data_IF_148951462083
#
_entry.id   IF_148951462083
#
_cell.length_a   1.000
_cell.length_b   1.000
_cell.length_c   1.000
_cell.angle_alpha   90.00
_cell.angle_beta   90.00
_cell.angle_gamma   90.00
#
_symmetry.space_group_name_H-M   'P 1'
#
loop_
_entity.id
_entity.type
_entity.pdbx_description
1 polymer ?
#
# COMPACT_ATOMS: atom_id res chain seq x y z
N UNK A 1 19.64 -35.90 21.78
CA UNK A 1 19.81 -35.11 20.78
C UNK A 1 19.43 -35.45 19.58
N UNK A 2 18.81 -36.70 19.55
CA UNK A 2 17.85 -37.36 18.28
C UNK A 2 16.22 -36.69 17.93
N UNK A 3 16.21 -36.32 18.79
CA UNK A 3 14.51 -35.92 18.82
C UNK A 3 13.85 -34.36 18.80
N UNK A 4 15.18 -33.48 18.73
CA UNK A 4 14.77 -31.71 18.59
C UNK A 4 14.77 -31.53 17.24
N UNK A 5 15.45 -32.24 16.12
CA UNK A 5 15.63 -32.30 15.26
C UNK A 5 14.23 -32.49 14.11
N UNK A 6 13.41 -32.89 14.56
CA UNK A 6 12.42 -33.00 13.64
C UNK A 6 11.11 -31.96 14.61
N UNK A 7 11.88 -30.88 15.52
CA UNK A 7 11.01 -30.21 15.79
C UNK A 7 10.44 -28.94 14.45
N UNK A 8 9.03 -28.92 14.25
CA UNK A 8 8.53 -28.22 13.46
C UNK A 8 7.76 -27.09 13.94
N UNK A 9 6.71 -27.38 14.73
CA UNK A 9 5.94 -27.06 15.56
C UNK A 9 6.06 -26.11 16.63
N UNK A 10 5.18 -25.11 17.01
CA UNK A 10 5.49 -24.83 18.36
C UNK A 10 5.75 -25.71 19.41
N UNK A 11 4.28 -26.31 19.22
CA UNK A 11 4.29 -27.33 20.15
C UNK A 11 5.12 -28.17 20.93
N UNK A 12 5.60 -28.18 19.99
CA UNK A 12 6.73 -29.21 19.82
C UNK A 12 7.75 -28.90 21.50
N UNK A 13 8.01 -27.95 21.00
CA UNK A 13 9.06 -27.47 22.24
C UNK A 13 8.50 -26.87 23.18
N UNK A 14 6.81 -26.40 23.59
CA UNK A 14 6.21 -26.08 24.53
C UNK A 14 6.21 -27.89 25.64
N UNK A 15 6.15 -28.69 24.69
CA UNK A 15 5.78 -30.05 25.40
C UNK A 15 7.16 -30.64 25.65
N UNK A 16 8.24 -29.92 25.77
CA UNK A 16 9.79 -30.70 26.16
C UNK A 16 10.50 -29.98 27.55
N UNK A 17 10.31 -30.79 28.65
CA UNK A 17 10.60 -30.19 29.39
C UNK A 17 12.03 -29.27 29.83
N UNK A 18 12.66 -30.18 28.83
CA UNK A 18 14.01 -29.59 29.51
C UNK A 18 13.78 -28.10 28.35
N UNK A 19 13.37 -27.91 27.54
CA UNK A 19 13.56 -26.46 26.67
C UNK A 19 12.74 -25.41 28.12
N UNK A 20 11.34 -25.89 28.24
CA UNK A 20 10.72 -25.21 29.63
C UNK A 20 11.82 -24.59 30.99
N UNK A 21 12.07 -26.05 31.11
CA UNK A 21 13.81 -25.43 31.89
C UNK A 21 14.77 -24.51 31.43
N UNK A 22 15.17 -24.64 30.40
CA UNK A 22 15.98 -23.46 29.66
C UNK A 22 15.53 -22.12 29.97
N UNK A 23 14.36 -21.58 29.30
CA UNK A 23 13.60 -20.76 29.14
C UNK A 23 13.03 -20.26 30.66
N UNK A 24 12.44 -21.47 31.38
CA UNK A 24 11.95 -20.70 32.69
C UNK A 24 12.96 -20.67 34.06
N UNK A 25 14.10 -21.16 33.58
CA UNK A 25 14.92 -21.12 35.22
C UNK A 25 16.06 -21.40 34.36
N UNK A 26 16.59 -20.99 33.47
CA UNK A 26 17.54 -20.38 32.78
C UNK A 26 19.12 -21.76 32.98
N UNK A 27 18.63 -22.61 32.76
CA UNK A 27 19.31 -24.01 33.00
C UNK A 27 19.42 -24.48 32.17
N UNK A 28 20.24 -24.40 31.37
CA UNK A 28 20.80 -24.99 29.92
C UNK A 28 21.24 -26.54 29.69
N UNK A 29 20.94 -27.66 30.11
CA UNK A 29 21.23 -28.59 30.95
C UNK A 29 21.90 -29.84 29.13
N UNK A 30 20.97 -29.42 28.04
CA UNK A 30 21.03 -29.75 26.91
C UNK A 30 21.19 -29.26 25.72
N UNK A 31 21.46 -28.28 25.59
CA UNK A 31 22.87 -26.99 24.87
C UNK A 31 21.64 -26.62 23.68
N UNK A 32 20.57 -26.04 24.01
CA UNK A 32 19.34 -25.07 23.30
C UNK A 32 19.87 -24.27 22.87
N UNK A 33 21.00 -23.52 23.92
CA UNK A 33 21.20 -22.37 22.87
C UNK A 33 22.51 -22.53 22.02
N UNK A 34 23.36 -23.77 21.79
CA UNK A 34 23.86 -23.84 20.78
C UNK A 34 23.50 -24.37 19.84
N UNK A 35 22.20 -25.39 19.61
CA UNK A 35 21.53 -26.02 18.58
C UNK A 35 20.58 -24.68 18.44
N UNK A 36 19.90 -23.64 18.37
CA UNK A 36 19.35 -22.75 18.09
C UNK A 36 20.39 -21.72 17.06
N UNK A 37 21.47 -21.20 17.61
CA UNK A 37 22.58 -20.68 16.87
C UNK A 37 22.46 -21.47 15.59
N UNK A 38 22.83 -22.66 15.48
CA UNK A 38 22.97 -23.39 14.37
C UNK A 38 22.21 -22.87 12.63
N UNK A 39 21.07 -22.72 13.06
CA UNK A 39 19.81 -22.05 12.10
C UNK A 39 18.71 -20.88 12.60
N UNK A 40 19.26 -20.32 11.32
CA UNK A 40 17.82 -19.05 11.40
C UNK A 40 16.46 -18.97 11.85
N UNK A 41 15.90 -20.05 10.90
CA UNK A 41 14.69 -20.85 11.39
C UNK A 41 14.51 -21.58 12.43
N UNK A 42 15.36 -22.15 13.22
CA UNK A 42 15.36 -22.33 14.25
C UNK A 42 15.68 -21.61 15.66
N UNK A 43 15.73 -20.52 15.19
CA UNK A 43 16.01 -18.99 16.16
C UNK A 43 14.92 -19.01 15.93
N UNK A 44 14.04 -18.55 15.08
CA UNK A 44 13.01 -17.83 14.65
C UNK A 44 11.46 -19.06 15.50
N UNK A 45 11.75 -20.07 15.17
CA UNK A 45 10.55 -21.05 15.94
C UNK A 45 10.97 -21.00 17.43
N UNK A 46 12.36 -20.48 17.93
CA UNK A 46 12.70 -20.60 19.60
C UNK A 46 12.22 -19.55 20.30
N UNK A 47 12.22 -18.25 19.59
CA UNK A 47 11.72 -17.15 20.01
C UNK A 47 10.21 -16.75 20.09
N UNK A 48 9.73 -17.58 18.89
CA UNK A 48 8.31 -17.55 18.96
C UNK A 48 7.29 -18.38 19.79
N UNK A 49 8.07 -20.08 20.28
CA UNK A 49 7.98 -20.75 21.53
C UNK A 49 8.45 -20.05 22.69
N UNK A 50 9.28 -19.36 23.07
CA UNK A 50 9.76 -18.95 23.83
C UNK A 50 8.45 -17.97 24.78
N UNK A 51 8.39 -16.81 23.72
CA UNK A 51 7.31 -15.60 24.02
C UNK A 51 5.82 -16.28 24.26
N UNK A 52 5.46 -17.64 23.50
CA UNK A 52 4.37 -17.85 24.03
C UNK A 52 4.49 -18.75 25.56
N UNK A 53 5.70 -19.13 26.11
CA UNK A 53 5.65 -20.09 27.30
C UNK A 53 5.52 -19.12 28.37
N UNK A 54 6.62 -17.77 27.77
CA UNK A 54 6.60 -16.56 29.30
C UNK A 54 5.08 -16.13 29.20
N UNK A 55 4.26 -16.01 27.73
CA UNK A 55 2.89 -15.67 28.07
C UNK A 55 1.74 -16.38 29.09
N UNK A 56 2.00 -17.54 28.99
CA UNK A 56 1.46 -18.63 29.95
C UNK A 56 1.76 -18.74 31.32
N UNK A 57 2.78 -18.26 31.31
CA UNK A 57 3.17 -18.42 32.97
C UNK A 57 2.27 -17.48 33.33
N UNK A 58 1.25 -17.63 34.08
CA UNK A 58 0.16 -17.26 35.28
C UNK A 58 1.30 -17.32 36.60
N UNK A 59 1.76 -15.92 37.47
CA UNK A 59 1.87 -16.12 38.45
C UNK A 59 1.25 -17.10 39.78
N UNK A 60 1.68 -18.57 39.80
CA UNK A 60 1.66 -19.65 40.71
C UNK A 60 1.84 -18.45 42.15
N UNK A 61 0.51 -17.77 42.43
CA UNK A 61 0.31 -17.62 43.83
C UNK A 61 0.52 -18.58 44.76
N UNK A 62 1.10 -19.30 45.32
CA UNK A 62 0.73 -19.96 46.33
C UNK A 62 0.10 -19.64 47.31
N UNK A 63 -1.89 -19.78 47.26
CA UNK A 63 -2.01 -19.36 48.46
C UNK A 63 -1.60 -21.14 48.80
N UNK A 64 -1.58 -20.83 50.07
CA UNK A 64 -1.49 -21.85 51.23
C UNK A 64 -2.39 -22.36 51.29
N UNK A 65 -2.77 -23.77 51.44
CA UNK A 65 -4.12 -23.85 51.86
C UNK A 65 -4.51 -23.60 53.29
N UNK A 66 -3.59 -23.17 54.33
CA UNK A 66 -4.16 -22.18 55.50
C UNK A 66 -4.69 -20.91 55.15
N UNK A 67 -4.44 -20.64 54.17
CA UNK A 67 -5.09 -19.49 53.49
C UNK A 67 -6.36 -19.19 53.07
N UNK A 68 -6.67 -20.41 51.89
CA UNK A 68 -7.82 -20.93 51.40
C UNK A 68 -8.36 -21.26 52.67
N UNK A 69 -8.62 -21.83 53.85
CA UNK A 69 -9.49 -22.47 54.91
C UNK A 69 -9.28 -20.90 55.59
N UNK A 70 -8.81 -20.11 56.01
CA UNK A 70 -8.85 -19.01 56.49
C UNK A 70 -10.27 -18.08 55.73
N UNK A 71 -10.17 -18.32 54.33
CA UNK A 71 -10.75 -17.25 53.71
C UNK A 71 -12.31 -17.91 53.58
N UNK A 72 -12.41 -19.40 53.68
CA UNK A 72 -13.32 -20.01 53.38
C UNK A 72 -14.01 -19.86 54.83
N UNK A 73 -13.63 -19.99 55.58
CA UNK A 73 -14.19 -19.99 57.92
C UNK A 73 -14.59 -18.38 57.92
N UNK A 74 -14.02 -17.25 57.09
CA UNK A 74 -14.49 -16.05 57.10
C UNK A 74 -15.66 -15.72 56.31
N UNK A 75 -15.60 -16.86 55.09
CA UNK A 75 -16.51 -16.32 54.35
C UNK A 75 -18.39 -17.10 54.84
N UNK A 76 -17.97 -18.39 55.70
CA UNK A 76 -18.98 -19.13 56.45
C UNK A 76 -19.13 -17.74 57.69
N UNK A 77 -18.93 -17.78 58.23
CA UNK A 77 -18.78 -16.55 59.22
C UNK A 77 -19.47 -15.27 59.13
N UNK A 78 -19.13 -14.96 57.99
CA UNK A 78 -20.38 -13.91 57.38
C UNK A 78 -21.40 -14.23 56.72
N UNK A 79 -21.90 -15.63 56.52
CA UNK A 79 -22.87 -16.24 55.66
C UNK A 79 -23.81 -16.54 56.87
N UNK A 80 -23.34 -16.95 58.16
CA UNK A 80 -24.18 -17.25 59.48
C UNK A 80 -24.99 -15.83 59.72
N UNK A 81 -23.93 -14.91 60.52
CA UNK A 81 -23.85 -13.61 60.99
C UNK A 81 -25.39 -13.37 59.69
N UNK A 82 -25.34 -13.37 58.48
CA UNK A 82 -26.27 -12.91 57.91
C UNK A 82 -27.50 -13.53 57.72
N UNK A 83 -27.27 -15.36 58.07
CA UNK A 83 -28.73 -15.68 58.52
C UNK A 83 -29.63 -15.61 59.75
N UNK A 84 -28.28 -14.92 60.75
CA UNK A 84 -29.38 -15.04 62.19
C UNK A 84 -29.66 -13.81 62.11
N UNK A 85 -29.46 -12.15 61.09
CA UNK A 85 -29.78 -11.25 61.44
C UNK A 85 -31.64 -11.39 60.12
N UNK A 86 -31.92 -12.13 59.57
CA UNK A 86 -33.31 -12.65 58.87
C UNK A 86 -34.32 -12.74 59.39
N UNK A 87 -34.01 -12.74 60.81
CA UNK A 87 -35.59 -13.42 61.43
C UNK A 87 -35.90 -12.06 62.44
N UNK A 88 -35.47 -11.29 62.37
CA UNK A 88 -36.47 -9.86 62.97
C UNK A 88 -36.97 -9.02 62.14
N UNK A 89 -37.39 -9.16 61.30
CA UNK A 89 -37.92 -8.02 60.41
C UNK A 89 -39.35 -8.06 59.51
N UNK A 90 -39.97 -8.80 59.45
CA UNK A 90 -40.98 -8.85 58.28
C UNK A 90 -41.94 -7.24 58.51
N UNK A 91 -42.31 -6.92 57.93
CA UNK A 91 -43.19 -5.99 57.37
C UNK A 91 -42.47 -3.94 57.27
N UNK A 92 -41.53 -3.93 56.18
CA UNK A 92 -42.06 -2.57 55.66
C UNK A 92 -41.20 -2.25 54.45
N UNK A 93 -40.50 -3.19 53.21
CA UNK A 93 -39.75 -3.30 52.07
C UNK A 93 -39.82 -3.14 51.20
N UNK A 94 -41.46 -3.49 50.39
CA UNK A 94 -41.78 -3.81 49.18
C UNK A 94 -41.77 -2.58 48.52
N UNK A 95 -41.76 -1.41 48.83
CA UNK A 95 -42.19 -0.50 47.96
C UNK A 95 -40.80 -0.02 47.84
N UNK A 96 -39.70 0.19 48.60
CA UNK A 96 -37.98 0.31 48.50
C UNK A 96 -37.89 -0.73 47.61
N UNK A 97 -37.88 -1.97 47.69
CA UNK A 97 -37.18 -2.53 45.99
C UNK A 97 -37.62 -2.08 44.51
N UNK A 98 -38.90 -1.92 44.69
CA UNK A 98 -39.83 -1.89 43.72
C UNK A 98 -39.11 -0.66 42.22
N UNK A 99 -38.46 0.36 44.09
CA UNK A 99 -38.34 1.35 43.15
C UNK A 99 -36.52 1.63 42.82
N UNK A 100 -35.82 0.58 43.32
CA UNK A 100 -34.30 0.47 42.77
C UNK A 100 -34.18 -0.35 41.91
N UNK A 101 -35.02 -1.60 41.89
CA UNK A 101 -35.39 -2.20 40.35
C UNK A 101 -35.55 -1.48 39.66
N UNK A 102 -36.88 -0.25 39.54
CA UNK A 102 -36.67 0.00 37.99
C UNK A 102 -35.43 1.35 37.83
N UNK A 103 -35.21 1.59 39.22
CA UNK A 103 -33.71 2.66 38.80
C UNK A 103 -32.88 1.51 38.43
N UNK A 104 -32.28 0.12 38.85
CA UNK A 104 -31.27 -0.34 38.31
C UNK A 104 -31.15 -1.11 36.79
N UNK A 105 -32.51 -0.94 36.28
CA UNK A 105 -33.27 -1.39 34.48
C UNK A 105 -32.56 -0.53 33.79
N UNK A 106 -33.47 1.16 34.76
CA UNK A 106 -32.96 2.57 33.85
C UNK A 106 -30.84 2.25 33.41
N UNK A 107 -30.35 2.14 34.89
CA UNK A 107 -28.74 2.68 34.78
C UNK A 107 -28.03 1.45 33.99
N UNK A 108 -28.38 0.13 33.64
CA UNK A 108 -28.14 -0.88 32.89
C UNK A 108 -28.35 -1.22 31.26
N UNK A 109 -29.65 0.03 31.10
CA UNK A 109 -30.09 0.56 29.48
C UNK A 109 -28.76 1.71 29.50
N UNK A 110 -29.10 2.68 30.43
CA UNK A 110 -27.94 3.74 30.17
C UNK A 110 -26.46 3.40 30.29
N UNK A 111 -25.99 2.62 30.89
CA UNK A 111 -24.84 1.79 30.63
C UNK A 111 -24.63 0.64 29.38
N UNK A 112 -25.80 0.45 29.25
CA UNK A 112 -25.98 -0.65 27.63
C UNK A 112 -25.38 0.64 26.47
N UNK A 113 -26.37 1.33 26.49
CA UNK A 113 -26.17 2.33 25.90
C UNK A 113 -25.17 3.38 25.39
N UNK A 114 -24.14 3.91 26.93
CA UNK A 114 -22.95 4.27 26.45
C UNK A 114 -21.94 3.34 26.09
N UNK A 115 -21.96 2.33 26.62
CA UNK A 115 -21.10 1.21 26.46
C UNK A 115 -21.17 0.91 24.58
N UNK A 116 -22.20 0.62 23.80
CA UNK A 116 -22.75 0.91 22.54
C UNK A 116 -22.48 2.13 22.07
N UNK A 117 -22.47 3.37 22.66
CA UNK A 117 -22.39 4.87 21.94
C UNK A 117 -20.20 4.79 22.07
N UNK A 118 -19.62 4.33 23.37
CA UNK A 118 -18.54 4.24 23.17
C UNK A 118 -18.06 3.15 22.36
N UNK A 119 -18.07 2.01 22.19
CA UNK A 119 -17.60 0.74 20.90
C UNK A 119 -17.89 1.90 19.88
N UNK A 120 -18.87 2.29 18.85
CA UNK A 120 -19.13 3.23 18.38
C UNK A 120 -17.84 4.17 17.93
N UNK A 121 -18.04 4.57 18.84
CA UNK A 121 -16.96 5.84 18.87
C UNK A 121 -15.37 5.80 19.07
N UNK A 122 -15.27 4.44 19.49
CA UNK A 122 -13.60 3.93 20.11
C UNK A 122 -13.24 3.03 18.82
N UNK A 123 -14.47 2.34 18.17
CA UNK A 123 -13.87 1.41 16.89
C UNK A 123 -14.68 1.68 15.82
N UNK A 124 -15.24 2.78 15.38
CA UNK A 124 -14.96 3.46 14.51
C UNK A 124 -13.91 4.62 14.22
N UNK A 125 -12.51 3.97 14.27
CA UNK A 125 -11.63 4.62 13.55
C UNK A 125 -12.05 4.84 11.97
N UNK A 126 -12.67 6.31 12.18
CA UNK A 126 -13.31 7.03 10.63
C UNK A 126 -11.38 6.52 10.05
N UNK A 127 -11.53 5.53 9.28
CA UNK A 127 -10.57 5.55 8.22
C UNK A 127 -10.68 6.69 7.12
N UNK A 128 -9.73 7.94 7.43
CA UNK A 128 -9.69 8.66 6.72
C UNK A 128 -9.10 8.73 5.44
N UNK A 129 -10.79 8.71 4.47
CA UNK A 129 -10.44 8.30 3.20
C UNK A 129 -9.61 9.59 2.54
N UNK A 130 -8.40 9.76 2.12
CA UNK A 130 -7.89 11.00 1.82
C UNK A 130 -8.66 11.28 0.14
N UNK A 131 -9.84 12.26 -0.06
CA UNK A 131 -10.32 12.16 -1.65
C UNK A 131 -9.76 12.92 -2.24
N UNK A 132 -9.17 13.11 -3.39
CA UNK A 132 -8.52 14.13 -4.20
C UNK A 132 -8.66 15.31 -4.51
N UNK A 133 -10.40 15.75 -4.19
CA UNK A 133 -10.72 16.89 -4.15
C UNK A 133 -9.70 17.67 -2.58
N UNK A 134 -9.80 16.78 -1.83
CA UNK A 134 -8.86 17.15 -0.79
C UNK A 134 -7.61 17.60 -0.85
N UNK A 135 -6.88 16.98 -1.79
CA UNK A 135 -5.31 17.00 -2.35
C UNK A 135 -5.13 18.30 -2.76
N UNK A 136 -6.49 18.45 -3.66
CA UNK A 136 -6.48 19.69 -4.41
C UNK A 136 -6.62 21.06 -3.69
N UNK A 137 -7.72 21.25 -3.05
CA UNK A 137 -7.92 22.94 -2.53
C UNK A 137 -7.12 22.91 -1.05
N UNK A 138 -6.20 22.29 -0.81
CA UNK A 138 -4.50 22.13 0.15
C UNK A 138 -3.59 23.02 -1.15
N UNK A 139 -3.72 22.78 -2.43
CA UNK A 139 -2.96 23.17 -3.38
C UNK A 139 -3.32 23.69 -4.28
N UNK A 140 -4.85 24.39 -4.86
CA UNK A 140 -5.55 24.79 -5.92
C UNK A 140 -4.65 26.14 -6.45
N UNK A 141 -3.83 26.61 -5.96
CA UNK A 141 -3.09 27.91 -7.16
C UNK A 141 -2.50 27.39 -8.20
N UNK A 142 -3.05 28.06 -9.09
CA UNK A 142 -2.10 27.42 -10.59
C UNK A 142 -2.66 26.33 -11.12
N UNK A 143 -3.03 25.60 -10.54
CA UNK A 143 -3.03 24.17 -11.15
C UNK A 143 -4.17 24.04 -12.68
N UNK A 144 -3.61 23.36 -13.33
CA UNK A 144 -5.08 22.64 -14.93
C UNK A 144 -5.12 21.48 -14.35
N UNK A 145 -6.28 21.33 -14.42
CA UNK A 145 -6.83 20.14 -14.12
C UNK A 145 -7.37 19.34 -16.09
N UNK A 146 -6.99 18.05 -16.02
CA UNK A 146 -7.43 17.59 -17.54
C UNK A 146 -8.19 16.44 -17.00
N UNK A 147 -9.30 16.29 -17.59
CA UNK A 147 -10.62 15.22 -17.20
C UNK A 147 -10.38 14.34 -18.73
N UNK A 148 -10.29 12.97 -18.65
CA UNK A 148 -10.50 12.03 -19.66
C UNK A 148 -12.03 11.58 -19.43
N UNK A 149 -12.66 12.01 -20.28
CA UNK A 149 -14.12 11.70 -20.34
C UNK A 149 -14.63 10.60 -21.47
N UNK A 150 -13.44 10.18 -22.34
CA UNK A 150 -13.85 9.44 -23.24
C UNK A 150 -13.12 7.85 -23.29
N UNK A 151 -13.58 7.23 -23.89
CA UNK A 151 -13.62 5.86 -23.68
C UNK A 151 -12.08 5.28 -23.88
N UNK A 152 -11.29 6.02 -24.93
CA UNK A 152 -10.04 5.79 -24.76
C UNK A 152 -8.99 6.93 -24.06
N UNK A 153 -7.57 6.07 -23.63
CA UNK A 153 -6.41 6.79 -23.34
C UNK A 153 -5.96 7.96 -23.70
N UNK A 154 -5.69 8.65 -23.38
CA UNK A 154 -5.35 10.61 -23.63
C UNK A 154 -3.97 10.75 -22.52
N UNK A 155 -3.34 11.04 -23.64
CA UNK A 155 -1.58 11.41 -23.74
C UNK A 155 -1.74 12.84 -23.26
N UNK A 156 -1.12 13.14 -21.96
CA UNK A 156 -1.25 14.91 -21.64
C UNK A 156 1.11 14.86 -21.38
N UNK A 157 1.33 15.74 -22.14
CA UNK A 157 2.65 15.91 -22.13
C UNK A 157 2.89 17.52 -21.01
N UNK A 158 3.51 16.92 -20.09
CA UNK A 158 3.91 17.81 -19.06
C UNK A 158 5.36 18.92 -19.48
N UNK A 159 5.18 19.93 -18.50
CA UNK A 159 6.47 21.51 -19.11
C UNK A 159 7.75 20.44 -18.94
N UNK A 160 7.97 19.51 -18.29
CA UNK A 160 9.43 19.21 -17.95
C UNK A 160 9.83 17.92 -19.28
N UNK A 161 8.81 17.87 -20.24
CA UNK A 161 8.57 16.99 -21.12
C UNK A 161 8.17 15.31 -20.99
N UNK A 162 8.04 15.03 -18.97
CA UNK A 162 7.06 14.04 -19.22
C UNK A 162 5.82 13.60 -19.49
N UNK A 163 5.18 12.22 -20.00
CA UNK A 163 3.92 11.94 -20.63
C UNK A 163 3.61 11.17 -19.40
N UNK A 164 2.00 11.46 -19.59
CA UNK A 164 1.44 10.81 -18.75
C UNK A 164 0.01 10.25 -19.60
N UNK A 165 -0.31 9.13 -20.02
CA UNK A 165 -1.59 8.14 -20.50
C UNK A 165 -2.64 7.95 -19.55
N UNK A 166 -3.20 8.74 -19.53
CA UNK A 166 -4.32 8.59 -18.75
C UNK A 166 -5.39 8.16 -18.75
N UNK A 167 -5.78 6.89 -18.41
CA UNK A 167 -6.94 6.24 -18.77
C UNK A 167 -8.54 6.94 -18.24
N UNK A 168 -9.31 6.18 -19.48
CA UNK A 168 -10.97 6.53 -18.79
C UNK A 168 -11.41 6.74 -17.71
N UNK A 169 -12.11 7.40 -17.86
CA UNK A 169 -12.40 8.15 -16.24
C UNK A 169 -11.65 8.97 -14.76
N UNK A 170 -10.54 8.63 -15.47
CA UNK A 170 -9.31 9.70 -14.47
C UNK A 170 -9.18 11.40 -14.94
N UNK A 171 -8.69 11.46 -13.31
CA UNK A 171 -8.34 13.42 -14.05
C UNK A 171 -6.82 13.21 -13.34
N UNK A 172 -6.15 13.83 -14.08
CA UNK A 172 -4.32 14.83 -13.22
C UNK A 172 -5.04 16.38 -13.49
N UNK A 173 -4.44 16.26 -12.29
CA UNK A 173 -4.06 18.25 -11.96
C UNK A 173 -2.22 18.27 -11.88
N UNK A 174 -2.11 19.56 -12.57
CA UNK A 174 -0.72 19.79 -12.61
C UNK A 174 -0.17 20.89 -12.35
N UNK A 175 0.93 21.84 -12.42
CA UNK A 175 1.06 23.09 -12.56
C UNK A 175 1.67 23.30 -13.85
N UNK A 176 1.01 24.51 -14.84
CA UNK A 176 1.00 24.61 -16.22
C UNK A 176 2.94 24.71 -16.36
N UNK A 177 3.50 24.82 -15.20
CA UNK A 177 5.23 24.81 -15.28
C UNK A 177 5.21 24.29 -13.65
N UNK A 178 6.03 23.73 -13.83
CA UNK A 178 6.95 23.20 -12.54
C UNK A 178 8.46 24.12 -12.31
N UNK A 179 7.67 24.61 -11.06
CA UNK A 179 8.81 25.76 -10.60
C UNK A 179 9.06 24.88 -9.07
N UNK A 180 10.13 25.37 -8.61
CA UNK A 180 10.76 25.18 -7.39
C UNK A 180 11.17 24.21 -7.41
N UNK A 181 11.87 23.08 -5.86
CA UNK A 181 12.59 21.98 -6.16
C UNK A 181 12.20 20.53 -6.69
N UNK A 182 11.00 20.98 -6.67
CA UNK A 182 9.90 19.17 -6.95
C UNK A 182 8.46 19.40 -7.93
N UNK A 183 8.50 18.51 -8.68
CA UNK A 183 7.40 18.30 -9.83
C UNK A 183 6.06 17.67 -9.02
N UNK A 184 5.34 18.26 -8.95
CA UNK A 184 4.07 17.62 -8.48
C UNK A 184 2.86 17.61 -9.46
N UNK A 185 1.86 16.30 -9.11
CA UNK A 185 0.80 15.88 -10.12
C UNK A 185 0.03 15.47 -9.15
N UNK A 186 -0.96 15.41 -9.14
CA UNK A 186 -2.54 14.82 -8.31
C UNK A 186 -3.43 13.51 -9.52
N UNK A 187 -3.29 12.81 -9.06
CA UNK A 187 -4.07 11.79 -9.89
C UNK A 187 -5.80 11.49 -9.01
N UNK A 188 -6.89 11.36 -9.76
CA UNK A 188 -7.81 10.64 -9.72
C UNK A 188 -8.26 9.77 -10.72
N UNK A 189 -8.17 7.98 -10.54
CA UNK A 189 -8.15 7.39 -11.60
C UNK A 189 -7.26 6.56 -11.76
N UNK A 190 -6.83 6.28 -13.11
CA UNK A 190 -5.18 5.30 -13.59
C UNK A 190 -4.69 6.18 -14.76
N UNK A 191 -3.23 6.68 -14.17
CA UNK A 191 -2.64 6.77 -15.40
C UNK A 191 -0.74 5.93 -15.31
N UNK A 192 -0.25 6.36 -16.76
CA UNK A 192 0.66 5.59 -16.97
C UNK A 192 1.63 6.90 -17.09
N UNK A 193 2.97 6.95 -16.32
CA UNK A 193 3.53 7.85 -16.32
C UNK A 193 4.75 7.36 -16.68
N UNK A 194 5.64 8.37 -17.81
CA UNK A 194 6.85 7.94 -18.07
C UNK A 194 7.63 9.65 -17.89
N UNK A 195 8.17 9.61 -16.38
CA UNK A 195 8.90 11.00 -16.30
C UNK A 195 10.59 11.38 -16.49
N UNK A 196 10.49 12.36 -17.51
CA UNK A 196 11.68 12.66 -17.95
C UNK A 196 12.75 12.68 -16.73
N UNK A 197 14.11 11.79 -16.65
CA UNK A 197 15.07 12.23 -16.08
C UNK A 197 15.70 13.11 -15.07
N UNK A 198 15.23 13.66 -13.88
CA UNK A 198 16.14 14.78 -13.12
C UNK A 198 16.20 14.26 -11.73
N UNK A 199 16.93 13.66 -11.35
CA UNK A 199 17.76 13.45 -9.37
C UNK A 199 17.67 14.53 -8.85
N UNK A 200 17.97 16.10 -9.49
CA UNK A 200 17.73 17.37 -8.80
C UNK A 200 16.11 17.45 -8.21
N UNK A 201 15.38 17.41 -9.64
CA UNK A 201 13.79 18.13 -9.40
C UNK A 201 12.94 16.41 -9.24
N UNK A 202 13.20 15.90 -8.09
CA UNK A 202 11.95 14.58 -7.77
C UNK A 202 10.79 15.09 -8.78
N UNK A 203 10.28 13.99 -8.66
CA UNK A 203 8.72 14.08 -9.29
C UNK A 203 7.87 13.40 -8.33
N UNK A 204 6.71 14.09 -8.20
CA UNK A 204 5.70 13.23 -7.01
C UNK A 204 4.14 13.45 -7.47
N UNK A 205 3.76 11.88 -7.71
CA UNK A 205 2.10 11.82 -7.77
C UNK A 205 1.47 11.31 -6.96
N UNK A 206 0.57 12.38 -6.20
CA UNK A 206 -0.33 12.12 -5.39
C UNK A 206 -1.82 11.64 -5.74
N UNK A 207 -2.02 10.51 -5.23
CA UNK A 207 -3.04 9.53 -5.66
C UNK A 207 -3.61 9.11 -4.67
N UNK A 208 -4.67 9.83 -4.15
CA UNK A 208 -5.77 9.81 -2.99
C UNK A 208 -5.00 9.22 -1.48
N UNK A 209 -4.37 7.76 -0.88
CA UNK A 209 -4.10 7.93 0.12
C UNK A 209 -2.19 7.64 0.33
N UNK A 210 -1.89 7.28 -1.14
CA UNK A 210 -0.71 6.98 -1.74
C UNK A 210 -0.21 8.32 -2.04
N UNK A 211 1.37 8.78 -2.05
CA UNK A 211 2.56 9.07 -2.45
C UNK A 211 3.26 8.87 -3.41
N UNK A 212 3.38 8.84 -4.16
CA UNK A 212 4.83 8.16 -5.49
C UNK A 212 6.04 9.25 -5.61
N UNK A 213 7.09 8.66 -5.21
CA UNK A 213 7.96 9.89 -5.50
C UNK A 213 8.99 8.76 -6.39
N UNK A 214 9.15 9.64 -7.70
CA UNK A 214 10.51 8.89 -8.43
C UNK A 214 11.41 10.38 -8.75
N UNK A 215 12.12 9.89 -10.02
CA UNK A 215 13.16 11.12 -10.49
C UNK A 215 13.45 10.46 -11.59
N UNK A 216 12.75 9.70 -12.65
CA UNK A 216 13.33 9.32 -13.58
C UNK A 216 12.68 7.51 -14.04
N UNK A 217 11.36 7.24 -14.59
CA UNK A 217 10.97 6.23 -14.19
C UNK A 217 9.86 6.14 -15.14
N UNK A 218 9.22 4.84 -15.36
CA UNK A 218 8.31 4.40 -16.05
C UNK A 218 7.38 3.16 -14.94
N UNK A 219 6.34 4.14 -14.40
CA UNK A 219 5.64 3.18 -14.01
C UNK A 219 3.89 3.86 -14.01
N UNK A 220 2.80 2.49 -13.46
CA UNK A 220 1.33 3.00 -13.37
C UNK A 220 1.04 3.50 -12.03
N UNK A 221 0.11 4.17 -11.99
CA UNK A 221 -0.74 4.08 -10.74
C UNK A 221 -2.37 3.64 -11.27
N UNK A 222 -3.41 3.37 -10.29
CA UNK A 222 -4.45 2.84 -10.40
C UNK A 222 -4.58 3.35 -8.98
N UNK A 223 -5.66 4.35 -8.66
CA UNK A 223 -6.10 4.91 -7.76
C UNK A 223 -7.53 5.32 -7.52
N UNK A 224 -8.41 4.63 -8.03
CA UNK A 224 -10.03 4.92 -8.61
C UNK A 224 -10.62 5.07 -7.18
N UNK A 225 -11.16 6.38 -6.52
CA UNK A 225 -11.99 6.13 -5.31
C UNK A 225 -13.35 5.18 -5.11
N UNK A 226 -13.66 4.21 -6.50
CA UNK A 226 -14.46 3.43 -5.64
C UNK A 226 -13.93 2.32 -5.21
N UNK A 227 -12.70 1.95 -5.90
CA UNK A 227 -11.89 0.41 -5.72
C UNK A 227 -11.86 0.45 -4.45
N UNK A 228 -11.53 -1.26 -3.99
CA UNK A 228 -10.78 -1.07 -2.38
C UNK A 228 -9.52 -0.87 -2.01
N UNK A 229 -8.44 -0.82 -3.20
CA UNK A 229 -7.01 -0.70 -3.19
C UNK A 229 -6.57 0.58 -4.27
N UNK A 230 -5.44 1.01 -4.06
CA UNK A 230 -4.44 1.43 -5.21
C UNK A 230 -3.10 1.01 -5.07
N UNK A 231 -3.13 0.92 -6.76
CA UNK A 231 -2.00 -0.06 -7.01
C UNK A 231 -0.84 1.15 -7.74
N UNK A 232 0.33 0.52 -7.23
CA UNK A 232 1.45 1.08 -8.04
C UNK A 232 2.68 -0.22 -8.84
N UNK A 233 2.75 0.00 -10.12
CA UNK A 233 3.11 -0.81 -10.76
C UNK A 233 4.79 -0.03 -11.59
N UNK A 234 5.53 -0.60 -11.70
CA UNK A 234 7.33 -0.10 -12.08
C UNK A 234 7.30 -1.25 -13.23
N UNK A 235 7.39 -0.48 -14.43
CA UNK A 235 7.96 -0.85 -15.54
C UNK A 235 9.82 -0.63 -15.48
N UNK A 236 10.13 0.76 -15.47
CA UNK A 236 11.17 0.84 -15.13
C UNK A 236 11.88 1.89 -14.22
N UNK A 237 13.34 1.59 -13.64
CA UNK A 237 13.70 2.35 -12.88
C UNK A 237 13.43 2.27 -11.56
N UNK A 238 13.21 3.12 -10.55
CA UNK A 238 13.14 3.32 -9.11
C UNK A 238 11.97 3.92 -8.49
N UNK A 239 10.72 3.36 -7.79
CA UNK A 239 9.79 4.37 -7.38
C UNK A 239 9.91 3.53 -6.03
N UNK A 240 9.02 5.18 -5.18
CA UNK A 240 9.52 4.99 -3.74
C UNK A 240 7.95 5.32 -3.42
N UNK A 241 6.89 4.87 -3.03
CA UNK A 241 5.87 5.07 -2.58
C UNK A 241 5.56 5.09 -0.71
N UNK A 242 4.79 6.12 -0.13
CA UNK A 242 4.76 6.35 0.87
C UNK A 242 3.27 6.31 1.70
N UNK A 243 2.35 6.27 2.44
CA UNK A 243 1.43 6.85 2.44
C UNK A 243 1.11 8.23 2.57
N UNK A 244 0.37 9.09 2.42
CA UNK A 244 0.14 10.55 2.53
C UNK A 244 -0.01 10.92 3.52
N UNK A 245 0.62 11.84 4.29
CA UNK A 245 0.31 12.98 5.20
C UNK A 245 -0.84 12.73 5.96
N UNK A 246 -1.42 13.24 4.86
CA UNK A 246 -3.12 13.45 5.87
C UNK A 246 -3.78 12.18 6.18
N UNK A 247 -3.21 10.68 6.25
CA UNK A 247 -3.75 9.71 6.43
C UNK A 247 -2.99 8.70 7.74
N UNK A 248 -1.54 9.36 8.00
CA UNK A 248 -0.38 8.86 8.82
C UNK A 248 0.59 10.06 8.71
N UNK A 249 0.75 10.78 10.25
CA UNK A 249 1.43 11.74 10.68
C UNK A 249 2.53 10.99 11.17
N UNK A 250 2.94 10.01 11.43
CA UNK A 250 3.66 9.00 12.12
C UNK A 250 4.65 7.79 11.02
N UNK A 251 3.81 7.39 10.43
CA UNK A 251 4.62 6.08 9.54
C UNK A 251 4.63 7.20 7.70
N UNK A 252 6.55 7.30 8.42
CA UNK A 252 7.44 7.96 7.06
C UNK A 252 7.59 6.86 6.39
N UNK A 253 7.74 5.01 6.57
CA UNK A 253 7.95 4.31 5.50
C UNK A 253 7.95 4.35 4.37
N UNK A 254 9.17 4.63 3.49
CA UNK A 254 9.14 4.23 2.20
C UNK A 254 9.39 3.33 1.49
N UNK A 255 8.27 2.92 1.17
CA UNK A 255 8.61 1.13 0.28
C UNK A 255 9.36 1.34 -0.96
N UNK A 256 10.29 0.86 -1.24
CA UNK A 256 11.25 0.52 -3.03
C UNK A 256 10.13 -0.10 -4.01
N UNK A 257 10.06 0.35 -5.07
CA UNK A 257 9.96 -0.84 -6.08
C UNK A 257 10.85 -0.72 -7.01
N UNK A 258 11.30 -2.11 -7.66
CA UNK A 258 12.28 -1.76 -8.59
C UNK A 258 11.68 -2.61 -10.10
N UNK A 259 11.90 -3.01 -10.89
CA UNK A 259 11.06 -3.07 -12.43
C UNK A 259 10.46 -4.68 -12.22
N UNK A 260 9.37 -4.63 -12.52
CA UNK A 260 8.84 -5.97 -12.51
C UNK A 260 7.78 -6.12 -11.14
N UNK A 261 7.68 -5.07 -10.33
CA UNK A 261 7.66 -5.04 -9.30
C UNK A 261 5.88 -4.09 -8.53
N UNK A 262 5.08 -4.64 -7.88
CA UNK A 262 3.80 -3.78 -7.90
C UNK A 262 3.49 -3.86 -6.07
N UNK A 263 3.15 -2.65 -5.91
CA UNK A 263 2.31 -2.33 -4.13
C UNK A 263 1.02 -2.23 -4.99
N UNK A 264 0.47 -3.06 -3.75
CA UNK A 264 -1.25 -2.88 -3.79
C UNK A 264 -1.36 -1.71 -1.90
N UNK A 265 -2.27 -0.77 -1.68
CA UNK A 265 -2.47 -0.61 -0.67
C UNK A 265 -3.99 -0.55 -0.53
N UNK A 266 -4.20 -1.67 0.60
CA UNK A 266 -5.40 -2.13 0.93
C UNK A 266 -5.97 -1.01 1.98
N UNK A 267 -7.07 -0.16 0.81
CA UNK A 267 -7.65 0.91 1.91
C UNK A 267 -8.55 0.48 3.39
N UNK A 268 -9.14 -0.40 3.63
CA UNK A 268 -9.67 -1.11 4.30
C UNK A 268 -8.69 -1.04 5.42
N UNK A 269 -7.84 -2.05 5.34
CA UNK A 269 -6.57 -2.45 6.40
C UNK A 269 -5.32 -1.04 6.20
N UNK A 270 -5.25 -0.59 5.82
CA UNK A 270 -4.25 1.00 5.81
C UNK A 270 -3.06 0.13 5.50
N UNK A 271 -2.80 -1.14 4.91
CA UNK A 271 -1.77 -2.00 4.64
C UNK A 271 -1.27 -1.63 3.29
N UNK A 272 0.05 -1.54 3.17
CA UNK A 272 0.67 -2.27 2.03
C UNK A 272 1.38 -3.92 1.68
N UNK A 273 1.37 -4.15 0.63
CA UNK A 273 1.04 -5.79 -0.19
C UNK A 273 2.04 -5.26 -1.19
N UNK A 274 3.37 -5.48 -0.84
CA UNK A 274 4.62 -5.64 -1.86
C UNK A 274 4.56 -6.76 -3.29
N UNK A 275 4.56 -6.89 -3.94
CA UNK A 275 4.50 -8.06 -5.09
C UNK A 275 5.67 -7.83 -5.80
N UNK A 276 6.79 -8.81 -5.50
CA UNK A 276 7.69 -9.14 -5.90
C UNK A 276 8.17 -9.37 -7.41
N UNK A 277 7.43 -10.05 -7.86
CA UNK A 277 7.27 -10.46 -9.30
C UNK A 277 5.41 -10.30 -10.06
N UNK A 278 5.04 -9.41 -10.64
CA UNK A 278 3.53 -9.38 -11.42
C UNK A 278 3.33 -10.71 -12.10
N UNK A 279 4.68 -11.01 -12.27
CA UNK A 279 3.78 -12.14 -13.74
C UNK A 279 3.20 -13.32 -12.82
N UNK A 280 3.26 -13.55 -11.50
CA UNK A 280 3.01 -14.22 -10.20
C UNK A 280 1.60 -14.13 -9.73
N UNK A 281 1.17 -12.57 -9.96
CA UNK A 281 -0.14 -12.32 -9.76
C UNK A 281 -0.95 -12.26 -10.94
N UNK A 282 -2.42 -12.79 -11.18
CA UNK A 282 -2.61 -13.27 -12.22
C UNK A 282 -3.28 -11.79 -12.60
N UNK A 283 -4.11 -11.32 -11.61
CA UNK A 283 -4.82 -10.24 -11.70
C UNK A 283 -3.96 -8.59 -12.59
N UNK A 284 -2.95 -8.71 -12.07
CA UNK A 284 -1.85 -7.59 -12.20
C UNK A 284 -0.96 -7.88 -13.41
N UNK A 285 -0.89 -9.38 -14.06
CA UNK A 285 -0.49 -9.90 -15.62
C UNK A 285 -1.46 -9.57 -16.62
N UNK A 286 -2.79 -9.77 -16.19
CA UNK A 286 -3.69 -9.50 -17.22
C UNK A 286 -3.91 -8.25 -17.45
N UNK A 287 -4.03 -7.15 -16.23
CA UNK A 287 -3.88 -5.63 -16.35
C UNK A 287 -2.90 -4.81 -17.10
N UNK A 288 -1.82 -5.36 -17.23
CA UNK A 288 -0.82 -4.86 -18.27
C UNK A 288 -1.50 -4.38 -19.31
N UNK A 289 -1.01 -3.06 -19.49
CA UNK A 289 -1.24 -2.33 -20.52
C UNK A 289 -0.10 -2.70 -21.93
N UNK A 290 -0.55 -1.96 -23.31
CA UNK A 290 0.37 -2.29 -24.21
C UNK A 290 1.42 -1.82 -24.50
N UNK A 291 1.34 -0.10 -23.78
CA UNK A 291 2.64 0.47 -23.35
C UNK A 291 3.48 0.21 -22.62
N UNK A 292 3.43 -0.66 -21.30
CA UNK A 292 4.08 -1.79 -20.35
C UNK A 292 4.54 -3.22 -20.93
N UNK A 293 3.75 -3.80 -22.18
CA UNK A 293 4.59 -5.15 -22.75
C UNK A 293 5.09 -4.64 -23.71
N UNK A 294 5.39 -3.82 -24.94
CA UNK A 294 5.71 -3.61 -26.15
C UNK A 294 7.48 -3.20 -25.68
N UNK A 295 8.20 -3.46 -26.91
CA UNK A 295 9.63 -3.26 -26.92
C UNK A 295 9.98 -1.80 -27.40
N UNK A 296 10.59 -1.03 -26.72
CA UNK A 296 10.91 -0.11 -28.01
C UNK A 296 13.00 0.15 -28.56
N UNK A 297 13.05 -1.28 -28.58
CA UNK A 297 14.13 -1.28 -28.95
C UNK A 297 14.45 -1.95 -30.52
N UNK A 298 15.06 -1.09 -31.00
CA UNK A 298 14.95 -1.30 -32.74
C UNK A 298 16.81 -1.27 -33.23
N UNK A 299 16.41 -2.72 -34.29
CA UNK A 299 17.81 -2.38 -34.75
C UNK A 299 17.45 -2.97 -36.77
N UNK A 300 18.10 -1.91 -37.32
CA UNK A 300 17.25 -1.76 -38.50
C UNK A 300 16.00 -2.01 -38.92
N UNK A 301 14.82 -1.52 -38.37
CA UNK A 301 13.77 -1.73 -38.29
C UNK A 301 13.63 -0.17 -39.71
N UNK A 302 12.85 -0.21 -39.92
CA UNK A 302 11.75 1.04 -40.76
C UNK A 302 10.53 1.49 -39.88
N UNK A 303 11.09 3.13 -40.02
CA UNK A 303 10.92 4.21 -39.47
C UNK A 303 9.39 3.85 -39.48
N UNK A 304 8.35 3.60 -40.70
CA UNK A 304 7.22 3.41 -40.50
C UNK A 304 6.52 2.18 -39.36
N UNK A 305 7.40 1.24 -39.26
CA UNK A 305 7.46 0.28 -38.24
C UNK A 305 7.38 1.11 -36.52
N UNK A 306 8.51 1.64 -36.88
CA UNK A 306 8.82 2.63 -34.85
C UNK A 306 7.33 3.15 -34.72
N UNK A 307 6.93 4.14 -35.67
CA UNK A 307 5.92 4.78 -36.11
C UNK A 307 4.43 3.88 -35.28
N UNK A 308 4.64 3.10 -36.15
CA UNK A 308 3.14 2.13 -35.97
C UNK A 308 3.33 1.39 -34.37
N UNK A 309 4.67 1.13 -33.90
CA UNK A 309 4.60 0.61 -32.16
C UNK A 309 4.28 1.86 -31.24
N UNK A 310 4.87 3.42 -31.47
CA UNK A 310 4.18 4.03 -30.97
C UNK A 310 2.68 4.44 -30.79
N UNK A 311 2.71 4.09 -32.00
CA UNK A 311 0.83 4.67 -32.48
C UNK A 311 -0.09 3.53 -31.45
N UNK A 312 0.68 2.24 -31.41
CA UNK A 312 -0.07 1.11 -30.68
C UNK A 312 0.19 1.17 -28.97
N UNK A 313 1.26 1.46 -29.04
CA UNK A 313 1.79 1.82 -27.65
C UNK A 313 1.07 3.12 -26.37
N UNK A 314 0.62 4.35 -27.17
CA UNK A 314 0.56 5.43 -27.05
C UNK A 314 -0.97 5.66 -27.07
N UNK A 315 -1.46 5.15 -28.35
CA UNK A 315 -2.64 5.09 -28.79
C UNK A 315 -2.96 6.56 -29.27
N UNK A 316 -1.98 6.88 -29.88
CA UNK A 316 -1.79 7.93 -30.93
C UNK A 316 -2.03 8.08 -32.35
N UNK A 317 -2.39 9.01 -32.85
CA UNK A 317 -2.54 8.85 -34.62
C UNK A 317 -1.26 9.87 -35.35
N UNK A 318 -0.17 8.89 -35.59
CA UNK A 318 0.86 9.64 -36.10
C UNK A 318 0.83 9.61 -37.67
N UNK A 319 0.67 10.78 -37.92
CA UNK A 319 0.84 11.45 -39.54
C UNK A 319 2.13 11.62 -39.97
N UNK A 320 2.37 11.13 -41.37
CA UNK A 320 4.18 11.58 -41.58
C UNK A 320 4.15 11.16 -43.10
N UNK A 321 5.01 11.72 -44.26
CA UNK A 321 5.34 11.73 -45.29
C UNK A 321 5.73 9.94 -45.54
N UNK A 322 4.73 9.43 -45.96
CA UNK A 322 4.98 8.28 -46.18
C UNK A 322 5.76 8.09 -47.24
N UNK A 323 5.66 8.64 -48.46
CA UNK A 323 6.71 8.43 -49.35
C UNK A 323 8.07 9.14 -49.30
N UNK A 324 8.22 9.85 -48.29
CA UNK A 324 9.87 10.40 -48.19
C UNK A 324 10.66 9.23 -47.24
N UNK A 325 9.78 8.39 -46.48
CA UNK A 325 10.38 8.05 -45.34
C UNK A 325 10.06 6.44 -45.48
N UNK A 326 9.77 5.94 -46.48
CA UNK A 326 9.64 4.56 -46.99
C UNK A 326 11.16 3.80 -47.08
N UNK A 327 11.90 4.35 -47.49
CA UNK A 327 13.29 3.54 -47.42
C UNK A 327 14.05 4.03 -45.95
N UNK A 328 13.42 4.65 -45.31
CA UNK A 328 14.24 4.86 -43.92
C UNK A 328 14.67 3.84 -42.80
N UNK A 329 15.55 3.24 -42.42
CA UNK A 329 15.71 2.55 -41.41
C UNK A 329 16.46 2.64 -40.22
N UNK A 330 15.79 2.43 -38.69
CA UNK A 330 17.15 3.20 -37.57
C UNK A 330 17.21 2.36 -37.18
N UNK A 331 18.27 2.05 -36.37
CA UNK A 331 18.86 1.13 -35.01
C UNK A 331 18.97 2.70 -34.10
N UNK A 332 17.64 2.49 -33.06
CA UNK A 332 17.75 3.04 -32.14
C UNK A 332 17.19 2.03 -30.94
N UNK A 333 17.40 2.35 -29.48
CA UNK A 333 16.98 2.06 -28.14
C UNK A 333 16.17 3.73 -27.61
N UNK A 334 14.75 3.36 -27.41
CA UNK A 334 13.51 4.44 -27.17
C UNK A 334 12.84 3.83 -25.42
N UNK A 335 13.43 3.02 -25.16
CA UNK A 335 13.03 2.49 -23.53
C UNK A 335 13.45 3.76 -23.00
N UNK A 336 12.83 3.57 -21.82
CA UNK A 336 12.81 4.35 -21.03
C UNK A 336 13.05 6.34 -20.75
N UNK A 337 12.55 5.92 -22.08
CA UNK A 337 11.92 7.70 -22.32
C UNK A 337 11.15 7.79 -22.88
N UNK A 338 10.04 9.50 -22.03
CA UNK A 338 9.11 9.69 -22.26
C UNK A 338 8.65 9.54 -23.99
N UNK A 339 7.45 9.90 -24.22
CA UNK A 339 6.77 9.95 -25.53
C UNK A 339 7.31 11.29 -26.46
N UNK A 340 7.57 12.30 -25.70
CA UNK A 340 8.07 13.35 -26.52
C UNK A 340 9.52 13.24 -27.01
N UNK A 341 10.45 12.81 -25.90
CA UNK A 341 11.60 12.60 -26.21
C UNK A 341 11.96 10.94 -27.21
N UNK A 342 10.76 10.34 -27.21
CA UNK A 342 10.60 8.66 -27.82
C UNK A 342 10.90 9.83 -29.64
N UNK A 343 9.81 10.14 -29.78
CA UNK A 343 9.52 11.45 -30.85
C UNK A 343 10.69 12.20 -31.43
N UNK A 344 11.31 12.93 -30.39
CA UNK A 344 12.41 13.92 -30.41
C UNK A 344 13.82 12.96 -30.93
N UNK A 345 13.86 11.56 -30.69
CA UNK A 345 15.45 11.31 -31.01
C UNK A 345 15.20 10.42 -32.31
N UNK A 346 13.65 9.77 -32.57
CA UNK A 346 13.38 9.22 -34.00
C UNK A 346 13.49 10.59 -34.62
N UNK A 347 12.78 11.86 -34.76
CA UNK A 347 13.08 12.79 -35.92
C UNK A 347 13.99 12.86 -36.11
N UNK A 348 15.23 13.00 -34.83
CA UNK A 348 16.91 13.73 -35.00
C UNK A 348 17.24 12.26 -35.86
N UNK A 349 17.54 10.72 -35.40
CA UNK A 349 17.59 9.93 -35.92
C UNK A 349 17.46 9.97 -37.57
N UNK A 350 16.14 10.44 -38.18
CA UNK A 350 15.89 10.25 -39.25
C UNK A 350 17.04 11.48 -40.46
N UNK A 351 16.77 12.69 -39.74
CA UNK A 351 17.83 13.50 -40.36
C UNK A 351 17.12 14.91 -39.75
N UNK A 352 18.67 16.06 -39.95
CA UNK A 352 18.18 17.40 -39.01
C UNK A 352 16.81 18.45 -39.35
N UNK A 353 16.15 17.89 -40.63
CA UNK A 353 15.10 18.87 -41.17
C UNK A 353 13.68 18.19 -41.05
N UNK A 354 14.20 17.28 -39.92
CA UNK A 354 12.89 16.09 -39.48
C UNK A 354 12.09 16.96 -38.20
N UNK A 355 11.23 17.08 -37.60
CA UNK A 355 10.46 17.55 -36.84
C UNK A 355 8.63 17.25 -36.56
N UNK A 356 7.95 17.46 -35.58
CA UNK A 356 7.06 16.64 -35.14
C UNK A 356 6.61 18.05 -34.03
N UNK A 357 5.22 18.03 -34.50
CA UNK A 357 4.07 18.53 -34.10
C UNK A 357 3.05 17.77 -32.99
N UNK A 358 2.63 18.35 -31.98
CA UNK A 358 1.69 16.98 -31.31
C UNK A 358 0.66 18.04 -30.16
N UNK A 359 -0.66 17.28 -31.15
CA UNK A 359 -1.88 17.73 -30.39
C UNK A 359 -3.11 17.49 -29.83
N UNK A 360 -2.74 17.02 -28.16
CA UNK A 360 -3.23 15.56 -27.55
C UNK A 360 -2.98 14.12 -28.23
N UNK A 361 -3.41 13.57 -28.65
CA UNK A 361 -3.32 12.12 -29.57
C UNK A 361 -2.94 12.27 -30.98
N UNK A 362 -2.95 13.44 -31.88
CA UNK A 362 -2.64 13.79 -32.79
C UNK A 362 -1.24 14.02 -32.88
N UNK A 363 -0.02 13.12 -33.15
CA UNK A 363 1.37 14.00 -34.39
C UNK A 363 1.77 13.57 -35.43
N UNK A 364 2.10 14.89 -36.00
CA UNK A 364 2.10 15.40 -37.37
C UNK A 364 3.78 15.48 -37.19
N UNK A 365 4.39 14.56 -38.03
CA UNK A 365 5.97 14.33 -38.36
C UNK A 365 5.88 15.45 -39.64
N UNK A 366 6.79 16.34 -39.79
CA UNK A 366 7.31 16.78 -40.80
C UNK A 366 9.05 16.27 -41.15
N UNK A 367 8.79 15.97 -42.52
CA UNK A 367 10.43 15.59 -42.73
C UNK A 367 10.33 15.82 -44.26
N UNK A 368 11.70 15.85 -45.09
CA UNK A 368 11.76 16.04 -46.40
C UNK A 368 13.08 14.65 -46.84
N UNK A 369 12.60 13.59 -45.87
CA UNK A 369 13.34 12.35 -45.94
C UNK A 369 14.52 12.29 -45.15
N UNK A 370 15.59 10.59 -45.08
CA UNK A 370 16.48 10.49 -44.46
C UNK A 370 17.95 11.07 -45.33
N UNK A 371 18.49 11.04 -44.46
CA UNK A 371 20.07 11.42 -44.96
C UNK A 371 20.49 10.15 -44.96
#
# INVERSE_FOLDING_TARGET
MQKRNTYTEIEDFLSDESFQSWILLKIDNDGWEEWTLESRQRAKLVEDARHLLLAMKVPDSKLSTSDIRRALETTWLKIEEKENQKDLSENSNVKFLRKCFLNGVAATLIFGLISVWSYKNYFHTDNKVVTYKELIDENSEGLVEQTNNSDKPQIITLSDGSSVLLQPNSKLSYPKIFTGNERKVYLSGEGFFEISKNPKKPFYVYANEIVTKVVGTSFRVKAYSDQPDVEVLVRTGKVKVRSNEMISKSDHEEIILLPNQALRFVRNDLKFNKITNITQDVELAQSVGNIEQLSFEFSDIPVSQIFETIEQAYLVDIDYPKDKLKDCHLTTSLSDQPLTEKLKIVCKSIGNNTSFEMNGNQVIIISQGCN
#
